data_IF_182191425010
#
_entry.id   IF_182191425010
#
_cell.length_a   1.000
_cell.length_b   1.000
_cell.length_c   1.000
_cell.angle_alpha   90.00
_cell.angle_beta   90.00
_cell.angle_gamma   90.00
#
_symmetry.space_group_name_H-M   'P 1'
#
loop_
_entity.id
_entity.type
_entity.pdbx_description
1 polymer ?
#
# COMPACT_ATOMS: atom_id res chain seq x y z
N UNK A 1 -4.94 -23.18 -41.81
CA UNK A 1 -6.21 -22.81 -41.64
C UNK A 1 -6.58 -21.83 -41.24
N UNK A 2 -6.94 -20.59 -41.74
CA UNK A 2 -7.07 -19.36 -41.47
C UNK A 2 -7.91 -19.10 -40.32
N UNK A 3 -9.11 -19.85 -40.04
CA UNK A 3 -9.58 -19.40 -38.51
C UNK A 3 -8.81 -19.62 -37.17
N UNK A 4 -7.94 -21.33 -37.71
CA UNK A 4 -7.47 -21.34 -36.83
C UNK A 4 -5.97 -20.60 -36.30
N UNK A 5 -5.66 -19.98 -37.08
CA UNK A 5 -4.41 -18.73 -37.08
C UNK A 5 -5.31 -17.92 -36.27
N UNK A 6 -6.16 -17.26 -36.83
CA UNK A 6 -7.15 -15.69 -36.42
C UNK A 6 -7.35 -16.32 -34.46
N UNK A 7 -7.89 -17.43 -34.20
CA UNK A 7 -7.73 -17.66 -33.21
C UNK A 7 -6.69 -18.14 -32.28
N UNK A 8 -5.41 -18.28 -32.86
CA UNK A 8 -4.40 -18.11 -32.00
C UNK A 8 -3.71 -16.58 -31.60
N UNK A 9 -3.85 -15.60 -32.87
CA UNK A 9 -3.82 -14.59 -32.86
C UNK A 9 -4.08 -13.79 -31.94
N UNK A 10 -5.87 -14.00 -31.51
CA UNK A 10 -6.99 -13.84 -30.71
C UNK A 10 -5.91 -13.79 -29.06
N UNK A 11 -5.94 -15.09 -28.96
CA UNK A 11 -5.12 -15.79 -27.53
C UNK A 11 -4.10 -15.05 -26.92
N UNK A 12 -3.19 -15.20 -28.23
CA UNK A 12 -1.58 -13.68 -27.65
C UNK A 12 -2.20 -12.89 -27.64
N UNK A 13 -3.15 -11.72 -28.23
CA UNK A 13 -3.06 -10.15 -27.89
C UNK A 13 -3.92 -10.52 -27.04
N UNK A 14 -4.76 -11.29 -26.16
CA UNK A 14 -5.63 -11.34 -24.57
C UNK A 14 -4.34 -11.87 -24.21
N UNK A 15 -3.50 -12.43 -24.19
CA UNK A 15 -2.35 -12.35 -22.84
C UNK A 15 -1.60 -11.19 -23.05
N UNK A 16 -1.27 -10.53 -24.18
CA UNK A 16 0.09 -9.67 -23.96
C UNK A 16 -0.92 -8.61 -23.67
N UNK A 17 -1.96 -8.02 -23.74
CA UNK A 17 -2.92 -7.68 -23.33
C UNK A 17 -2.66 -7.21 -21.56
N UNK A 18 -2.93 -8.51 -21.20
CA UNK A 18 -3.16 -8.66 -19.49
C UNK A 18 -1.84 -8.61 -18.71
N UNK A 19 -0.56 -8.91 -19.90
CA UNK A 19 1.00 -8.39 -19.48
C UNK A 19 1.19 -7.16 -19.57
N UNK A 20 0.15 -6.31 -20.82
CA UNK A 20 0.67 -4.96 -20.47
C UNK A 20 0.16 -3.97 -19.40
N UNK A 21 -0.88 -4.52 -19.02
CA UNK A 21 -2.17 -4.31 -17.82
C UNK A 21 -1.23 -4.23 -16.91
N UNK A 22 -0.84 -5.30 -16.21
CA UNK A 22 -0.11 -5.43 -15.38
C UNK A 22 1.13 -4.99 -14.92
N UNK A 23 2.04 -4.85 -16.30
CA UNK A 23 3.07 -4.24 -16.07
C UNK A 23 2.97 -2.72 -15.94
N UNK A 24 1.90 -2.38 -16.70
CA UNK A 24 1.59 -0.56 -16.65
C UNK A 24 1.11 -0.01 -15.23
N UNK A 25 0.74 -1.11 -14.56
CA UNK A 25 0.12 -1.12 -12.50
C UNK A 25 1.22 -1.13 -12.48
N UNK A 26 2.17 -1.34 -12.06
CA UNK A 26 3.30 -1.45 -11.46
C UNK A 26 4.26 -0.65 -11.64
N UNK A 27 4.44 -0.34 -13.23
CA UNK A 27 5.01 1.19 -13.53
C UNK A 27 4.50 2.61 -12.86
N UNK A 28 3.51 2.42 -13.07
CA UNK A 28 2.43 3.60 -12.60
C UNK A 28 2.18 3.91 -11.20
N UNK A 29 3.16 2.86 -10.10
CA UNK A 29 3.02 2.61 -8.93
C UNK A 29 1.81 2.09 -8.30
N UNK A 30 1.00 1.74 -9.12
CA UNK A 30 -0.76 1.42 -8.70
C UNK A 30 -0.52 0.32 -7.23
N UNK A 31 -2.05 0.90 -6.36
CA UNK A 31 -2.10 0.45 -5.25
C UNK A 31 -2.67 -1.32 -5.75
N UNK A 32 -2.08 -2.58 -4.69
CA UNK A 32 -2.77 -3.44 -5.35
C UNK A 32 -4.06 -3.27 -4.66
N UNK A 33 -5.07 -3.78 -5.30
CA UNK A 33 -6.28 -4.34 -5.97
C UNK A 33 -7.16 -4.71 -4.33
N UNK A 34 -6.33 -5.79 -3.93
CA UNK A 34 -6.72 -6.31 -2.44
C UNK A 34 -7.06 -5.79 -1.60
N UNK A 35 -5.93 -4.43 -1.41
CA UNK A 35 -5.54 -3.86 -0.15
C UNK A 35 -7.19 -2.69 -0.48
N UNK A 36 -7.39 -2.58 0.72
CA UNK A 36 -8.43 -2.02 1.76
C UNK A 36 -7.44 -0.83 2.29
N UNK A 37 -7.69 -0.02 2.06
CA UNK A 37 -6.94 1.45 3.07
C UNK A 37 -7.73 1.29 4.59
N UNK A 38 -8.80 1.77 3.70
CA UNK A 38 -9.73 2.60 4.94
C UNK A 38 -9.69 1.49 6.51
N UNK A 39 -10.05 -0.10 6.02
CA UNK A 39 -9.65 -0.78 6.40
C UNK A 39 -8.15 -0.77 7.35
N UNK A 40 -7.28 -0.77 6.65
CA UNK A 40 -5.96 -1.03 7.07
C UNK A 40 -6.22 0.30 8.28
N UNK A 41 -6.44 1.28 7.88
CA UNK A 41 -5.90 2.87 8.99
C UNK A 41 -6.90 2.52 10.02
N UNK A 42 -8.15 1.69 10.01
CA UNK A 42 -8.83 1.90 11.23
C UNK A 42 -7.87 0.74 12.06
N UNK A 43 -7.95 -0.34 11.42
CA UNK A 43 -6.87 -1.38 12.28
C UNK A 43 -5.83 -0.97 12.73
N UNK A 44 -4.96 -0.05 11.87
CA UNK A 44 -4.09 0.58 13.11
C UNK A 44 -4.34 1.51 14.09
N UNK A 45 -5.25 2.00 13.82
CA UNK A 45 -5.86 2.91 14.96
C UNK A 45 -6.38 2.45 16.06
N UNK A 46 -6.47 1.37 15.88
CA UNK A 46 -7.41 0.18 17.10
C UNK A 46 -6.28 -0.35 17.58
N UNK A 47 -5.31 -0.64 16.84
CA UNK A 47 -4.06 -1.91 17.68
C UNK A 47 -3.28 -0.74 18.24
N UNK A 48 -3.05 0.44 18.03
CA UNK A 48 -1.81 1.59 18.12
C UNK A 48 -2.80 2.55 18.89
N UNK A 49 -3.56 2.66 19.93
CA UNK A 49 -4.37 3.64 20.79
C UNK A 49 -3.67 5.49 20.82
N UNK A 50 -2.59 5.38 20.72
CA UNK A 50 -1.13 6.76 20.50
C UNK A 50 -1.80 7.05 19.24
N UNK A 51 -2.13 6.02 17.96
CA UNK A 51 -2.30 7.47 16.36
C UNK A 51 -3.89 7.56 17.17
N UNK A 52 -3.91 8.70 16.71
CA UNK A 52 -5.16 9.70 16.41
C UNK A 52 -5.45 10.01 15.06
N UNK A 53 -4.91 9.95 14.07
CA UNK A 53 -5.40 9.82 12.66
C UNK A 53 -4.35 9.35 11.75
N UNK A 54 -4.60 8.71 10.32
CA UNK A 54 -3.51 8.85 9.14
C UNK A 54 -3.74 9.59 8.12
N UNK A 55 -3.24 9.92 7.18
CA UNK A 55 -3.27 10.60 5.95
C UNK A 55 -2.71 10.54 5.25
N UNK A 56 -2.67 10.75 3.96
CA UNK A 56 -1.34 10.69 2.87
C UNK A 56 -0.83 9.28 2.56
N UNK A 57 -1.59 8.67 2.48
CA UNK A 57 -1.49 6.84 2.58
C UNK A 57 -1.02 6.90 0.82
N UNK A 58 0.03 6.25 0.73
CA UNK A 58 0.27 5.88 -0.59
C UNK A 58 1.18 4.30 -0.40
N UNK A 59 0.80 3.62 -1.63
CA UNK A 59 1.06 2.09 -1.38
C UNK A 59 1.35 2.02 -3.07
N UNK A 60 2.12 1.36 -3.01
CA UNK A 60 2.64 0.76 -4.20
C UNK A 60 3.63 -0.58 -4.51
N UNK A 61 3.94 -1.28 -5.73
CA UNK A 61 4.59 -2.75 -5.62
C UNK A 61 6.13 -2.01 -6.39
N UNK A 62 7.04 -2.82 -6.00
CA UNK A 62 7.89 -2.94 -6.76
C UNK A 62 7.33 -4.30 -7.62
N UNK A 63 7.11 -5.47 -7.11
CA UNK A 63 6.57 -6.81 -7.51
C UNK A 63 5.52 -6.68 -6.80
N UNK A 64 4.89 -7.64 -7.13
CA UNK A 64 3.14 -8.44 -6.60
C UNK A 64 3.43 -8.69 -5.07
N UNK A 65 4.94 -8.98 -5.05
CA UNK A 65 5.25 -9.39 -3.61
C UNK A 65 6.15 -8.07 -2.63
N UNK A 66 6.23 -7.54 -3.38
CA UNK A 66 7.27 -6.27 -2.48
C UNK A 66 6.62 -5.34 -1.89
N UNK A 67 5.67 -5.41 -1.45
CA UNK A 67 4.69 -3.88 -1.30
C UNK A 67 5.87 -2.45 -0.42
N UNK A 68 5.78 -1.68 -0.80
CA UNK A 68 6.20 -0.11 -0.27
C UNK A 68 5.12 0.71 0.33
N UNK A 69 4.83 1.37 1.32
CA UNK A 69 4.23 2.20 1.78
C UNK A 69 4.85 3.47 2.55
N UNK A 70 4.65 4.77 2.01
CA UNK A 70 4.23 5.60 2.88
C UNK A 70 2.74 6.33 3.20
N UNK A 71 3.17 7.12 4.60
CA UNK A 71 2.17 7.12 5.04
C UNK A 71 2.32 8.58 6.42
N UNK A 72 1.25 9.13 6.55
CA UNK A 72 1.40 10.93 7.66
C UNK A 72 1.09 9.58 8.68
N UNK A 73 1.19 9.65 10.24
CA UNK A 73 0.53 9.50 11.36
C UNK A 73 0.63 10.48 12.45
N UNK A 74 -0.47 10.74 13.08
CA UNK A 74 -0.83 11.81 13.76
C UNK A 74 -0.95 11.41 15.16
N UNK A 75 0.30 11.33 16.24
CA UNK A 75 0.19 10.92 17.28
C UNK A 75 -0.33 11.85 18.27
N UNK A 76 -0.25 11.50 19.42
CA UNK A 76 -1.48 11.93 20.47
C UNK A 76 -0.23 12.59 21.37
N UNK A 77 -0.30 14.24 21.22
CA UNK A 77 0.75 14.91 22.09
C UNK A 77 1.46 14.28 23.66
N UNK A 78 0.51 13.81 24.14
CA UNK A 78 0.87 13.17 25.49
C UNK A 78 1.80 11.53 25.12
N UNK A 79 1.54 11.00 24.08
CA UNK A 79 2.52 9.63 23.72
C UNK A 79 4.23 10.30 23.84
N UNK A 80 4.51 9.19 24.52
CA UNK A 80 6.55 10.14 24.82
C UNK A 80 7.42 9.15 23.94
N UNK A 81 7.06 7.35 23.88
CA UNK A 81 7.14 6.71 22.90
C UNK A 81 7.26 6.70 21.71
N UNK A 82 7.68 8.13 20.84
CA UNK A 82 7.29 7.81 19.31
C UNK A 82 7.74 6.47 18.74
N UNK A 83 9.04 6.25 18.76
CA UNK A 83 9.72 5.12 18.55
C UNK A 83 8.86 3.61 18.47
N UNK A 84 8.40 3.50 19.84
CA UNK A 84 7.92 2.18 20.24
C UNK A 84 6.58 2.34 19.07
N UNK A 85 5.95 3.45 19.15
CA UNK A 85 4.48 3.76 18.34
C UNK A 85 5.44 3.60 16.79
N UNK A 86 6.01 4.04 16.40
CA UNK A 86 6.07 3.22 14.90
C UNK A 86 6.49 2.32 14.82
N UNK A 87 7.53 1.36 15.70
CA UNK A 87 7.19 -0.18 15.64
C UNK A 87 6.06 -0.42 15.34
N UNK A 88 5.15 -0.53 16.41
CA UNK A 88 4.10 -0.99 16.26
C UNK A 88 2.93 -0.72 15.01
N UNK A 89 3.50 0.64 14.48
CA UNK A 89 2.66 0.58 13.20
C UNK A 89 3.12 -0.28 11.92
N UNK A 90 4.39 -0.10 11.75
CA UNK A 90 5.01 -1.34 11.52
C UNK A 90 4.73 -2.65 11.03
N UNK A 91 4.88 -3.45 12.74
CA UNK A 91 4.46 -4.72 13.05
C UNK A 91 2.86 -4.99 12.19
N UNK A 92 1.94 -4.20 12.55
CA UNK A 92 0.88 -4.26 11.64
C UNK A 92 0.79 -4.58 10.57
N UNK A 93 1.34 -3.49 9.93
CA UNK A 93 1.78 -3.38 8.60
C UNK A 93 2.11 -4.56 7.93
N UNK A 94 3.56 -4.97 8.66
CA UNK A 94 3.86 -6.65 8.30
C UNK A 94 3.26 -7.86 7.91
N UNK A 95 2.60 -7.45 9.44
CA UNK A 95 1.88 -9.02 10.06
C UNK A 95 0.61 -9.34 9.68
N UNK A 96 0.16 -8.15 9.26
CA UNK A 96 -1.63 -8.44 8.73
C UNK A 96 -1.63 -7.83 7.02
N UNK A 97 -0.48 -7.63 6.58
CA UNK A 97 -0.73 -6.59 5.30
C UNK A 97 0.56 -7.63 4.25
N UNK A 98 1.86 -7.72 5.07
CA UNK A 98 2.52 -8.18 4.37
C UNK A 98 3.62 -7.16 3.74
N UNK A 99 3.52 -5.87 4.40
CA UNK A 99 4.32 -4.61 3.74
C UNK A 99 5.86 -4.50 4.62
N UNK A 100 6.40 -4.90 3.88
CA UNK A 100 7.84 -5.34 5.06
C UNK A 100 8.74 -3.70 4.95
N UNK A 101 8.59 -2.85 3.57
CA UNK A 101 9.11 -1.64 3.71
C UNK A 101 7.74 -0.37 3.74
N UNK A 102 7.98 0.53 5.32
CA UNK A 102 6.94 1.60 5.26
C UNK A 102 8.06 2.60 6.02
N UNK A 103 7.68 3.97 4.88
CA UNK A 103 7.65 5.19 5.62
C UNK A 103 7.01 5.56 6.07
N UNK A 104 6.97 6.30 7.84
CA UNK A 104 5.69 6.78 8.62
C UNK A 104 6.33 8.21 8.82
N UNK A 105 5.81 8.99 8.50
CA UNK A 105 6.20 10.53 8.92
C UNK A 105 5.27 10.43 10.43
N UNK A 106 6.08 11.30 11.41
CA UNK A 106 5.13 11.06 12.80
C UNK A 106 4.48 12.62 12.49
N UNK A 107 3.38 13.06 13.22
CA UNK A 107 2.76 14.57 13.19
C UNK A 107 2.36 14.48 14.31
N UNK A 108 2.75 15.57 15.59
CA UNK A 108 1.56 15.90 16.99
C UNK A 108 0.79 16.91 16.54
N UNK A 109 1.23 17.92 15.02
CA UNK A 109 -0.10 18.90 15.04
C UNK A 109 -1.05 18.49 13.55
N UNK A 110 -0.69 19.92 12.77
CA UNK A 110 -1.57 19.78 11.35
C UNK A 110 0.06 19.35 10.75
N UNK A 111 -0.69 18.90 9.14
CA UNK A 111 0.22 18.55 8.31
C UNK A 111 1.11 19.76 7.61
N UNK A 112 1.78 19.42 7.82
CA UNK A 112 2.71 20.64 6.63
C UNK A 112 1.93 20.54 5.12
N UNK A 113 2.24 19.23 4.50
CA UNK A 113 1.61 19.04 3.18
C UNK A 113 0.74 19.23 2.92
N UNK A 114 0.53 20.02 1.81
CA UNK A 114 -1.08 20.70 1.34
C UNK A 114 -0.94 19.76 -0.03
#
# INVERSE_FOLDING_TARGET
>A
DPLLSIAVAFLILKSAWALVQQSGHVLLEGAPAWLDRDEMQQKIIERVPEVTGIHHVHVWGLTPQDLMLTMHVRIAPEASDLTGVVRRVKATLKDDYGIGHSTIETETADCADH
#
